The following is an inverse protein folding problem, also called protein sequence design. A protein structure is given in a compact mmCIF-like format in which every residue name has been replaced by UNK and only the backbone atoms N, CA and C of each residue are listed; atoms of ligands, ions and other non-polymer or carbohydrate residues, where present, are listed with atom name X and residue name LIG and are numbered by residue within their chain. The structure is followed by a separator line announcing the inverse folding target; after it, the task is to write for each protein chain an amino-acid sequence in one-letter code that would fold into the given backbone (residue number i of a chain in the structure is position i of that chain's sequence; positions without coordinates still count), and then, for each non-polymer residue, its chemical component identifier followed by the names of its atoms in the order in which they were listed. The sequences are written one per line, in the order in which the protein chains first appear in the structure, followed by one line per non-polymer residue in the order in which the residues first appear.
data_IF_880157991273
#
_entry.id   IF_880157991273
#
_cell.length_a   1.000
_cell.length_b   1.000
_cell.length_c   1.000
_cell.angle_alpha   90.00
_cell.angle_beta   90.00
_cell.angle_gamma   90.00
#
_symmetry.space_group_name_H-M   'P 1'
#
loop_
_entity.id
_entity.type
_entity.pdbx_description
1 polymer ?
#
# COMPACT_ATOMS: atom_id res chain seq x y z
N UNK A 1 -0.90 -1.34 -2.85
CA UNK A 1 -2.02 -0.74 -1.42
C UNK A 1 -1.80 -2.21 -0.75
N UNK A 2 -1.13 -2.14 0.59
CA UNK A 2 -1.00 -3.38 1.26
C UNK A 2 -3.00 -4.00 1.40
N UNK A 3 -2.88 -5.38 1.18
CA UNK A 3 -4.49 -5.75 1.09
C UNK A 3 -4.72 -6.52 2.53
N UNK A 4 -5.10 -5.51 3.22
CA UNK A 4 -5.24 -5.72 4.89
C UNK A 4 -6.64 -4.90 4.87
N UNK A 5 -7.49 -5.18 5.67
CA UNK A 5 -8.77 -4.98 5.63
C UNK A 5 -9.04 -3.30 6.14
N UNK A 6 -8.56 -2.71 6.37
CA UNK A 6 -8.74 -1.27 7.04
C UNK A 6 -8.14 -0.38 5.46
N UNK A 7 -7.63 -1.36 4.54
CA UNK A 7 -7.07 -0.57 3.47
C UNK A 7 -8.63 -0.28 2.47
N UNK A 8 -9.39 -1.29 3.20
CA UNK A 8 -10.40 -1.40 2.15
C UNK A 8 -11.82 -0.78 2.01
N UNK A 9 -11.34 0.77 2.75
CA UNK A 9 -12.25 1.58 2.97
C UNK A 9 -13.01 2.22 1.66
N UNK A 10 -14.28 1.64 1.62
CA UNK A 10 -14.99 2.74 0.23
C UNK A 10 -14.80 3.90 0.14
N UNK A 11 -15.06 5.01 1.10
CA UNK A 11 -14.91 6.08 0.97
C UNK A 11 -13.27 6.77 0.49
N UNK A 12 -12.38 6.23 0.71
CA UNK A 12 -11.06 6.43 0.35
C UNK A 12 -10.93 5.61 -1.27
N UNK A 13 -11.86 4.41 -1.33
CA UNK A 13 -12.02 4.15 -3.02
C UNK A 13 -12.22 5.69 -3.55
N UNK A 14 -13.45 5.83 -3.23
CA UNK A 14 -14.42 6.47 -3.64
C UNK A 14 -13.38 7.56 -4.44
N UNK A 15 -12.64 8.31 -3.28
CA UNK A 15 -11.82 9.68 -3.15
C UNK A 15 -11.26 9.20 -4.56
N UNK A 16 -10.54 8.05 -4.75
CA UNK A 16 -9.54 7.82 -4.99
C UNK A 16 -9.67 7.74 -6.74
N UNK A 17 -10.81 7.26 -7.15
CA UNK A 17 -11.99 7.19 -7.86
C UNK A 17 -12.03 8.31 -8.71
N UNK A 18 -12.64 9.37 -7.80
CA UNK A 18 -12.69 10.88 -8.41
C UNK A 18 -11.62 11.45 -8.95
N UNK A 19 -10.34 11.07 -8.34
CA UNK A 19 -9.28 11.81 -9.39
C UNK A 19 -8.82 11.64 -10.53
N UNK A 20 -9.32 10.16 -11.12
CA UNK A 20 -9.00 9.60 -12.52
C UNK A 20 -7.90 8.42 -12.01
N UNK A 21 -7.62 8.10 -10.68
CA UNK A 21 -6.64 6.51 -10.54
C UNK A 21 -7.61 5.53 -9.69
N UNK A 22 -6.46 4.60 -9.43
CA UNK A 22 -7.08 3.45 -9.40
C UNK A 22 -6.38 2.43 -8.42
N UNK A 23 -7.21 1.56 -7.36
CA UNK A 23 -6.29 0.88 -6.66
C UNK A 23 -5.94 -0.30 -6.99
N UNK A 24 -4.44 -0.64 -6.52
CA UNK A 24 -3.93 -1.82 -6.88
C UNK A 24 -3.78 -2.09 -5.95
N UNK A 25 -4.44 -3.29 -5.03
CA UNK A 25 -3.86 -4.15 -3.68
C UNK A 25 -3.01 -5.38 -4.05
N UNK A 26 -2.10 -5.29 -3.31
CA UNK A 26 -0.91 -6.61 -3.54
C UNK A 26 -1.49 -7.67 -2.82
N UNK A 27 -0.98 -9.09 -3.23
CA UNK A 27 -0.88 -9.93 -2.94
C UNK A 27 -0.85 -10.03 -1.23
N UNK A 28 -1.81 -10.82 -0.44
CA UNK A 28 -1.15 -11.09 0.89
C UNK A 28 0.27 -11.73 1.49
N UNK A 29 0.37 -10.76 2.36
CA UNK A 29 2.02 -11.32 3.11
C UNK A 29 3.21 -11.27 1.92
N UNK A 30 3.12 -10.40 0.79
CA UNK A 30 4.01 -9.88 -0.29
C UNK A 30 4.72 -8.40 0.13
N UNK A 31 5.71 -8.44 0.96
CA UNK A 31 6.49 -7.19 1.41
C UNK A 31 7.13 -7.25 0.04
N UNK A 32 7.61 -7.77 -0.58
CA UNK A 32 9.16 -7.81 -1.74
C UNK A 32 8.23 -6.92 -3.12
N UNK A 33 7.12 -7.28 -2.94
CA UNK A 33 6.08 -6.30 -3.87
C UNK A 33 6.21 -4.82 -4.01
N UNK A 34 5.83 -4.83 -2.26
CA UNK A 34 5.99 -3.08 -1.43
C UNK A 34 6.95 -2.38 -1.82
N UNK A 35 7.16 -2.01 -2.47
CA UNK A 35 8.48 -1.22 -2.99
C UNK A 35 8.88 0.24 -1.68
N UNK A 36 8.26 0.53 -0.79
CA UNK A 36 7.88 1.01 0.53
C UNK A 36 9.10 0.13 1.51
N UNK A 37 8.86 -0.88 1.44
CA UNK A 37 9.46 -1.75 2.41
C UNK A 37 11.02 -1.91 2.44
N UNK A 38 11.59 -1.64 0.98
CA UNK A 38 12.90 -1.92 0.72
C UNK A 38 13.62 -0.21 1.40
N UNK A 39 12.77 0.70 1.62
CA UNK A 39 13.34 1.85 2.10
C UNK A 39 12.85 2.15 3.91
N UNK A 40 12.19 1.56 4.07
CA UNK A 40 11.97 1.46 5.67
C UNK A 40 13.23 0.49 5.89
N UNK A 41 13.60 -0.54 5.47
CA UNK A 41 14.85 -1.58 5.64
C UNK A 41 15.52 -0.77 5.77
N UNK A 42 16.41 0.38 5.06
CA UNK A 42 17.34 0.99 5.32
C UNK A 42 17.26 2.36 6.47
N UNK A 43 15.86 2.37 6.54
CA UNK A 43 15.61 3.54 7.83
C UNK A 43 16.16 2.66 9.36
N UNK A 44 15.07 1.51 9.19
CA UNK A 44 15.16 0.37 10.29
C UNK A 44 17.11 0.31 11.01
N UNK A 45 17.69 -0.08 9.84
CA UNK A 45 19.31 -0.06 10.18
C UNK A 45 20.26 0.60 9.96
N UNK A 46 19.51 2.17 9.52
CA UNK A 46 20.52 3.53 9.71
C UNK A 46 21.21 3.34 11.39
N UNK A 47 22.38 2.92 11.36
CA UNK A 47 23.25 3.42 12.70
C UNK A 47 22.89 4.85 13.41
#
# INVERSE_FOLDING_TARGET
MDNINFHKNSKVKELIESVGASILFLPTYSPDLNPIEHYWFKIKHAN
#
